data_IF_295768279972
#
_entry.id   IF_295768279972
#
_cell.length_a   1.000
_cell.length_b   1.000
_cell.length_c   1.000
_cell.angle_alpha   90.00
_cell.angle_beta   90.00
_cell.angle_gamma   90.00
#
_symmetry.space_group_name_H-M   'P 1'
#
loop_
_entity.id
_entity.type
_entity.pdbx_description
1 polymer ?
#
# COMPACT_ATOMS: atom_id res chain seq x y z
N UNK A 1 19.17 46.24 80.10
CA UNK A 1 17.22 45.79 79.36
C UNK A 1 17.44 46.55 78.15
N UNK A 2 18.67 46.78 77.64
CA UNK A 2 19.01 45.84 76.62
C UNK A 2 18.03 45.12 75.43
N UNK A 3 18.47 45.70 74.11
CA UNK A 3 19.75 46.29 73.14
C UNK A 3 19.32 46.15 72.06
N UNK A 4 19.87 47.23 71.26
CA UNK A 4 19.67 47.25 70.17
C UNK A 4 20.89 46.73 68.94
N UNK A 5 20.19 46.79 67.52
CA UNK A 5 21.44 46.58 66.25
C UNK A 5 22.24 47.75 65.84
N UNK A 6 23.74 47.58 65.63
CA UNK A 6 24.66 48.03 64.84
C UNK A 6 25.26 47.38 64.05
N UNK A 7 25.85 48.01 62.43
CA UNK A 7 26.92 47.71 62.10
C UNK A 7 28.22 47.65 61.87
N UNK A 8 29.00 47.82 61.32
CA UNK A 8 30.25 48.18 60.59
C UNK A 8 31.34 47.32 60.54
N UNK A 9 31.99 47.30 59.08
CA UNK A 9 33.23 46.85 58.70
C UNK A 9 34.91 47.69 59.36
N UNK A 10 35.57 46.77 59.84
CA UNK A 10 36.97 47.20 59.44
C UNK A 10 37.95 46.43 58.41
N UNK A 11 39.01 46.58 57.79
CA UNK A 11 40.29 45.92 57.25
C UNK A 11 41.55 46.19 57.86
N UNK A 12 42.40 45.07 57.38
CA UNK A 12 43.68 45.69 57.81
C UNK A 12 44.70 44.17 57.75
N UNK A 13 44.95 43.72 56.87
CA UNK A 13 46.66 43.59 56.43
C UNK A 13 48.03 43.17 57.37
N UNK A 14 48.42 42.85 56.31
CA UNK A 14 50.12 42.17 56.50
C UNK A 14 50.11 40.28 56.90
N UNK A 15 51.12 40.34 55.55
CA UNK A 15 51.83 40.08 54.98
C UNK A 15 53.42 39.29 55.18
N UNK A 16 53.68 37.74 54.94
CA UNK A 16 55.08 37.82 54.66
C UNK A 16 55.26 36.78 53.50
N UNK A 17 56.08 37.23 52.60
CA UNK A 17 57.11 36.37 51.58
C UNK A 17 58.20 35.48 52.60
N UNK A 18 59.04 34.43 51.66
CA UNK A 18 60.55 34.15 52.02
C UNK A 18 59.80 32.47 51.38
N UNK A 19 61.22 31.77 50.38
CA UNK A 19 62.26 32.76 49.73
C UNK A 19 62.56 31.64 48.30
N UNK A 20 63.07 31.91 47.48
CA UNK A 20 63.68 30.64 46.47
C UNK A 20 64.43 30.29 46.85
N UNK A 21 65.86 29.67 45.87
CA UNK A 21 65.56 28.50 44.88
C UNK A 21 66.38 27.20 44.61
N UNK A 22 66.08 26.23 43.61
CA UNK A 22 67.32 24.77 43.93
C UNK A 22 66.29 23.82 43.24
N UNK A 23 67.02 24.24 41.96
CA UNK A 23 67.60 22.68 41.00
C UNK A 23 67.54 20.73 41.11
N UNK A 24 67.21 20.36 40.41
CA UNK A 24 66.86 19.08 40.08
C UNK A 24 66.81 17.77 40.65
N UNK A 25 65.94 17.35 40.68
CA UNK A 25 66.13 15.70 40.18
C UNK A 25 65.30 14.99 39.54
N UNK A 26 65.12 14.02 38.74
CA UNK A 26 64.45 12.69 37.87
C UNK A 26 63.86 11.90 39.33
N UNK A 27 62.67 11.54 39.02
CA UNK A 27 62.12 10.61 39.03
C UNK A 27 60.25 10.05 39.16
N UNK A 28 59.89 9.25 38.19
CA UNK A 28 59.09 8.89 37.69
C UNK A 28 58.44 8.13 38.51
N UNK A 29 57.15 8.38 39.05
CA UNK A 29 55.98 7.35 39.88
C UNK A 29 54.96 7.18 38.94
N UNK A 30 54.33 5.41 39.20
CA UNK A 30 53.50 4.45 38.69
C UNK A 30 52.59 4.91 37.67
N UNK A 31 52.54 3.52 36.72
CA UNK A 31 51.27 3.49 36.37
C UNK A 31 49.92 3.33 37.16
N UNK A 32 49.16 4.32 36.82
CA UNK A 32 47.72 3.88 37.49
C UNK A 32 46.77 3.64 36.15
N UNK A 33 46.36 2.13 36.86
CA UNK A 33 44.98 1.69 36.27
C UNK A 33 44.14 2.33 36.33
N UNK A 34 44.18 2.65 34.47
CA UNK A 34 42.60 3.63 34.29
C UNK A 34 41.14 2.26 34.72
N UNK A 35 40.50 2.34 34.94
CA UNK A 35 39.32 1.80 34.93
C UNK A 35 38.33 1.76 33.54
N UNK A 36 38.80 0.85 32.95
CA UNK A 36 37.88 0.62 31.33
C UNK A 36 36.23 0.17 31.72
N UNK A 37 35.55 1.31 31.13
CA UNK A 37 34.25 1.78 31.57
C UNK A 37 33.64 0.36 30.26
N UNK A 38 32.99 -0.34 30.30
CA UNK A 38 33.29 -1.17 29.26
C UNK A 38 31.79 -0.61 28.21
N UNK A 39 32.53 -0.38 27.06
CA UNK A 39 31.78 0.14 25.77
C UNK A 39 31.11 -0.79 25.97
N UNK A 40 29.52 -0.65 26.05
CA UNK A 40 28.71 -1.57 25.53
C UNK A 40 28.60 -1.19 23.90
N UNK A 41 29.24 -2.61 23.54
CA UNK A 41 29.03 -2.85 22.26
C UNK A 41 27.72 -3.30 22.00
N UNK A 42 26.53 -2.24 21.59
CA UNK A 42 25.58 -2.54 20.80
C UNK A 42 25.42 -2.84 19.38
N UNK A 43 25.32 -4.34 19.95
CA UNK A 43 25.22 -4.99 18.28
C UNK A 43 24.07 -4.46 17.95
N UNK A 44 24.87 -3.45 16.57
CA UNK A 44 24.02 -3.42 15.71
C UNK A 44 22.90 -4.29 15.47
N UNK A 45 21.98 -4.35 15.57
CA UNK A 45 20.87 -5.48 14.89
C UNK A 45 20.90 -5.58 13.53
N UNK A 46 21.38 -6.60 12.31
CA UNK A 46 21.46 -6.91 11.31
C UNK A 46 19.95 -6.17 10.70
N UNK A 47 20.13 -5.20 10.14
CA UNK A 47 18.97 -4.38 8.92
C UNK A 47 18.75 -5.42 8.28
N UNK A 48 16.93 -5.21 8.72
CA UNK A 48 16.29 -6.08 7.59
C UNK A 48 16.66 -5.52 6.32
N UNK A 49 16.70 -6.79 5.02
CA UNK A 49 16.64 -6.60 3.55
C UNK A 49 15.76 -5.89 3.22
N UNK A 50 16.13 -4.91 1.96
CA UNK A 50 14.92 -4.00 1.47
C UNK A 50 14.19 -4.55 0.61
N UNK A 51 14.78 -5.70 0.24
CA UNK A 51 13.49 -6.91 -0.67
C UNK A 51 12.78 -7.85 -0.07
N UNK A 52 12.98 -7.58 1.08
CA UNK A 52 11.66 -8.60 2.26
C UNK A 52 10.51 -7.19 2.63
N UNK A 53 9.75 -8.14 2.57
CA UNK A 53 8.34 -7.14 3.35
C UNK A 53 8.76 -7.12 4.73
N UNK A 54 8.17 -5.98 5.06
CA UNK A 54 8.26 -5.45 6.53
C UNK A 54 7.02 -6.78 7.58
N UNK A 55 7.31 -6.91 8.77
CA UNK A 55 6.58 -7.75 9.60
C UNK A 55 4.58 -7.18 9.24
N UNK A 56 4.43 -6.22 9.54
CA UNK A 56 2.90 -5.83 8.97
C UNK A 56 2.79 -5.78 7.67
N UNK A 57 3.52 -6.02 6.61
CA UNK A 57 3.28 -5.91 5.41
C UNK A 57 3.51 -7.62 4.89
N UNK A 58 4.32 -8.62 5.62
CA UNK A 58 3.83 -9.76 5.70
C UNK A 58 2.94 -10.28 5.91
N UNK A 59 1.92 -9.82 7.38
CA UNK A 59 0.48 -10.08 7.30
C UNK A 59 -0.18 -9.91 6.74
N UNK A 60 0.45 -8.47 6.10
CA UNK A 60 -1.42 -7.81 4.84
C UNK A 60 -0.85 -8.96 3.80
N UNK A 61 0.14 -8.98 2.93
CA UNK A 61 0.30 -10.30 1.78
C UNK A 61 -0.36 -11.08 2.61
N UNK A 62 -0.46 -11.58 3.92
CA UNK A 62 -0.52 -13.05 3.66
C UNK A 62 -2.02 -13.03 4.24
N UNK A 63 -2.80 -11.93 4.59
CA UNK A 63 -4.68 -12.34 4.77
C UNK A 63 -5.00 -12.47 3.46
N UNK A 64 -4.45 -12.29 2.79
CA UNK A 64 -5.68 -12.47 0.87
C UNK A 64 -5.18 -13.77 0.57
N UNK A 65 -3.71 -14.68 0.16
CA UNK A 65 -4.02 -16.11 0.21
C UNK A 65 -4.83 -16.90 1.49
N UNK A 66 -4.63 -16.30 2.68
CA UNK A 66 -5.34 -16.98 3.86
C UNK A 66 -6.83 -17.15 3.23
N UNK A 67 -7.27 -15.67 3.16
CA UNK A 67 -8.81 -15.61 3.22
C UNK A 67 -9.31 -16.40 1.69
N UNK A 68 -8.47 -16.53 0.84
CA UNK A 68 -9.05 -17.41 -0.89
C UNK A 68 -8.95 -18.50 -0.27
N UNK A 69 -7.95 -19.44 1.10
CA UNK A 69 -8.29 -21.02 1.27
C UNK A 69 -9.14 -21.37 2.11
N UNK A 70 -9.10 -20.27 3.06
CA UNK A 70 -10.43 -20.24 4.26
C UNK A 70 -11.82 -20.56 2.91
N UNK A 71 -12.15 -19.35 2.41
CA UNK A 71 -13.16 -19.57 1.72
C UNK A 71 -13.40 -20.55 0.84
N UNK A 72 -12.39 -21.08 0.10
CA UNK A 72 -12.34 -22.46 -0.83
C UNK A 72 -12.99 -23.46 0.44
N UNK A 73 -11.90 -23.44 1.08
CA UNK A 73 -12.50 -24.88 2.29
C UNK A 73 -13.69 -24.77 2.80
N UNK A 74 -14.26 -23.35 3.17
CA UNK A 74 -15.63 -23.47 3.53
C UNK A 74 -16.17 -23.93 2.39
N UNK A 75 -16.28 -23.44 1.40
CA UNK A 75 -16.89 -24.26 0.21
C UNK A 75 -16.74 -25.60 -0.44
N UNK A 76 -15.79 -26.48 -0.11
CA UNK A 76 -15.37 -27.69 0.23
C UNK A 76 -16.20 -28.80 1.47
N UNK A 77 -16.69 -27.91 2.60
CA UNK A 77 -17.12 -28.60 3.48
C UNK A 77 -18.30 -28.19 3.60
N UNK A 78 -18.93 -27.38 3.22
CA UNK A 78 -20.57 -26.40 3.22
C UNK A 78 -21.11 -27.72 2.17
N UNK A 79 -22.15 -28.81 3.26
CA UNK A 79 -22.95 -29.62 2.26
C UNK A 79 -24.08 -28.89 1.13
N UNK A 80 -24.40 -27.84 1.30
CA UNK A 80 -25.34 -27.11 0.80
C UNK A 80 -24.32 -26.32 -0.64
N UNK A 81 -23.61 -25.77 -0.53
CA UNK A 81 -22.63 -25.60 -1.48
C UNK A 81 -22.06 -26.60 -2.49
N UNK A 82 -21.68 -28.20 -2.02
CA UNK A 82 -21.97 -29.06 -2.63
C UNK A 82 -22.75 -30.01 -3.50
N UNK A 83 -24.31 -29.69 -2.59
CA UNK A 83 -25.04 -30.05 -3.36
C UNK A 83 -25.68 -29.37 -4.61
N UNK A 84 -25.27 -28.11 -4.27
CA UNK A 84 -26.01 -27.06 -5.47
C UNK A 84 -24.94 -27.26 -6.78
N UNK A 85 -25.69 -26.95 -7.75
CA UNK A 85 -24.74 -27.47 -9.15
C UNK A 85 -24.38 -25.96 -9.73
N UNK A 86 -22.92 -26.32 -9.82
CA UNK A 86 -21.96 -25.25 -10.51
C UNK A 86 -21.98 -25.20 -11.79
N UNK A 87 -22.10 -23.73 -12.44
CA UNK A 87 -21.52 -23.43 -14.02
C UNK A 87 -20.57 -22.94 -13.91
N UNK A 88 -19.72 -24.11 -14.57
CA UNK A 88 -18.52 -23.00 -15.20
C UNK A 88 -17.96 -22.07 -16.10
N UNK A 89 -19.70 -22.06 -17.23
CA UNK A 89 -19.12 -20.85 -18.07
C UNK A 89 -19.66 -19.66 -17.50
N UNK A 90 -20.48 -19.75 -16.32
CA UNK A 90 -20.70 -17.96 -15.28
C UNK A 90 -19.79 -18.43 -14.02
N UNK A 91 -19.08 -19.21 -13.84
CA UNK A 91 -18.31 -18.87 -12.38
C UNK A 91 -18.89 -19.36 -11.01
N UNK A 92 -20.30 -19.67 -11.49
CA UNK A 92 -21.09 -19.49 -10.25
C UNK A 92 -22.43 -20.89 -10.55
N UNK A 93 -22.95 -20.79 -8.96
CA UNK A 93 -23.93 -21.63 -8.59
C UNK A 93 -25.11 -20.82 -9.35
N UNK A 94 -26.15 -22.05 -9.65
CA UNK A 94 -27.34 -21.00 -10.21
C UNK A 94 -28.60 -20.66 -9.51
N UNK A 95 -29.00 -19.36 -10.23
CA UNK A 95 -29.78 -18.75 -9.25
C UNK A 95 -30.70 -19.48 -7.83
N UNK A 96 -31.43 -20.47 -8.90
CA UNK A 96 -32.43 -21.30 -8.13
C UNK A 96 -32.24 -21.92 -6.98
N UNK A 97 -31.10 -22.86 -7.38
CA UNK A 97 -30.46 -23.52 -6.40
C UNK A 97 -29.52 -22.83 -5.65
N UNK A 98 -29.36 -21.56 -5.72
CA UNK A 98 -27.45 -21.08 -4.77
C UNK A 98 -28.23 -21.46 -2.86
N UNK A 99 -26.92 -21.98 -2.80
CA UNK A 99 -26.55 -22.63 -1.35
C UNK A 99 -26.68 -21.17 -0.12
N UNK A 100 -26.11 -20.02 -1.15
CA UNK A 100 -26.45 -19.05 0.18
C UNK A 100 -27.08 -17.47 -0.20
N UNK A 101 -27.59 -16.56 0.30
CA UNK A 101 -27.58 -15.06 0.08
C UNK A 101 -26.31 -14.63 -0.77
N UNK A 102 -25.04 -14.97 -0.31
CA UNK A 102 -24.24 -14.61 -1.12
C UNK A 102 -23.29 -15.00 -2.01
N UNK A 103 -23.88 -16.53 -1.88
CA UNK A 103 -23.86 -17.55 -3.61
C UNK A 103 -24.83 -17.17 -4.66
N UNK A 104 -25.45 -15.78 -4.38
CA UNK A 104 -26.48 -15.54 -5.71
C UNK A 104 -25.50 -14.06 -6.21
N UNK A 105 -25.41 -14.51 -7.47
CA UNK A 105 -24.69 -12.74 -8.79
C UNK A 105 -25.72 -11.82 -7.95
N UNK A 106 -26.48 -12.12 -8.29
CA UNK A 106 -27.99 -10.53 -7.61
C UNK A 106 -27.60 -10.43 -6.04
N UNK A 107 -26.57 -10.81 -5.41
CA UNK A 107 -27.04 -10.47 -3.44
C UNK A 107 -26.32 -9.00 -3.98
N UNK A 108 -26.75 -7.77 -2.98
CA UNK A 108 -26.89 -6.54 -2.80
C UNK A 108 -25.40 -6.00 -3.01
N UNK A 109 -24.56 -6.91 -2.07
CA UNK A 109 -22.90 -6.08 -2.39
C UNK A 109 -21.90 -6.63 -3.54
N UNK A 110 -22.67 -7.91 -4.41
CA UNK A 110 -22.41 -8.16 -5.46
C UNK A 110 -22.21 -7.12 -6.88
N UNK A 111 -23.87 -6.41 -6.46
CA UNK A 111 -24.27 -5.80 -7.41
C UNK A 111 -23.60 -3.95 -7.10
N UNK A 112 -23.68 -3.74 -5.77
CA UNK A 112 -23.26 -2.43 -6.05
C UNK A 112 -22.15 -2.41 -5.00
N UNK A 113 -21.37 -3.44 -4.45
CA UNK A 113 -20.06 -3.10 -4.09
C UNK A 113 -18.67 -3.53 -4.41
N UNK A 114 -18.91 -4.87 -5.40
CA UNK A 114 -18.07 -5.38 -5.67
C UNK A 114 -17.84 -5.13 -7.20
N UNK A 115 -18.81 -5.46 -8.28
CA UNK A 115 -18.96 -4.65 -9.54
C UNK A 115 -18.87 -3.36 -9.71
N UNK A 116 -18.84 -2.21 -8.53
CA UNK A 116 -18.39 -1.19 -8.47
C UNK A 116 -17.10 -0.79 -7.65
N UNK A 117 -16.41 -2.07 -7.47
CA UNK A 117 -15.42 -1.87 -6.49
C UNK A 117 -14.48 -1.11 -6.73
N UNK A 118 -14.03 -0.37 -7.86
CA UNK A 118 -13.36 0.38 -7.85
C UNK A 118 -13.72 2.00 -7.45
N UNK A 119 -15.06 2.25 -7.91
CA UNK A 119 -15.75 3.53 -7.78
C UNK A 119 -15.13 3.73 -6.08
N UNK A 120 -15.81 2.39 -5.43
CA UNK A 120 -15.43 2.65 -3.54
C UNK A 120 -14.24 2.74 -3.20
N UNK A 121 -13.17 2.14 -3.96
CA UNK A 121 -11.77 2.11 -3.49
C UNK A 121 -11.17 3.69 -4.13
N UNK A 122 -11.76 4.23 -5.27
CA UNK A 122 -11.47 6.00 -5.67
C UNK A 122 -12.41 6.22 -4.50
N UNK A 123 -13.37 6.63 -3.88
CA UNK A 123 -14.08 7.64 -3.06
C UNK A 123 -13.03 7.50 -1.97
N UNK A 124 -12.94 5.95 -1.16
CA UNK A 124 -11.87 5.92 0.01
C UNK A 124 -10.53 6.68 -0.19
N UNK A 125 -10.07 6.67 -1.08
CA UNK A 125 -9.13 7.21 -1.29
C UNK A 125 -8.74 8.17 -1.59
N UNK A 126 -9.58 9.13 -2.14
CA UNK A 126 -9.57 10.61 -2.63
C UNK A 126 -10.05 11.16 -1.23
N UNK A 127 -10.76 10.78 -0.75
CA UNK A 127 -11.99 11.57 0.73
C UNK A 127 -10.52 11.05 1.58
N UNK A 128 -9.65 10.23 1.60
CA UNK A 128 -8.38 10.27 2.81
C UNK A 128 -7.30 11.30 2.09
N UNK A 129 -7.12 10.94 1.31
CA UNK A 129 -5.66 12.08 0.33
C UNK A 129 -6.26 13.52 0.41
N UNK A 130 -6.91 14.01 0.50
CA UNK A 130 -7.96 15.49 0.52
C UNK A 130 -8.51 15.27 1.85
N UNK A 131 -8.78 14.80 2.69
CA UNK A 131 -8.86 14.90 4.25
C UNK A 131 -8.36 14.56 5.33
N UNK A 132 -7.60 14.06 4.78
CA UNK A 132 -7.03 13.62 6.56
C UNK A 132 -5.61 14.17 6.59
N UNK A 133 -5.10 14.79 8.05
CA UNK A 133 -4.16 15.55 8.27
C UNK A 133 -2.57 15.60 8.39
N UNK A 134 -2.60 13.93 7.99
CA UNK A 134 -1.25 13.42 7.72
C UNK A 134 -0.70 13.89 6.11
N UNK A 135 -1.50 14.12 5.65
CA UNK A 135 -1.30 13.85 3.99
C UNK A 135 -0.77 15.90 3.80
N UNK A 136 -1.51 16.22 4.37
CA UNK A 136 -1.82 18.35 4.35
C UNK A 136 -2.63 18.62 4.92
N UNK A 137 -2.83 19.96 4.96
CA UNK A 137 -3.70 20.85 5.39
C UNK A 137 -5.10 20.09 4.73
N UNK A 138 -6.47 20.75 5.67
CA UNK A 138 -8.02 20.62 5.23
C UNK A 138 -8.02 21.46 4.30
N UNK A 139 -8.05 21.88 3.38
CA UNK A 139 -7.73 22.25 2.03
C UNK A 139 -7.64 21.93 0.67
N UNK A 140 -8.22 22.23 -0.55
CA UNK A 140 -7.66 21.28 -1.90
C UNK A 140 -6.26 22.02 -2.14
N UNK A 141 -5.49 21.97 -1.48
CA UNK A 141 -4.05 22.56 -1.96
C UNK A 141 -3.05 21.32 -2.59
N UNK A 142 -2.58 22.01 -3.15
CA UNK A 142 -1.68 20.98 -3.84
C UNK A 142 -0.43 20.71 -2.83
N UNK A 143 -0.30 19.66 -2.56
CA UNK A 143 1.33 19.15 -1.86
C UNK A 143 1.80 18.27 -3.01
N UNK A 144 3.04 18.09 -2.46
CA UNK A 144 4.36 16.93 -2.93
C UNK A 144 3.43 15.70 -2.39
N UNK A 145 2.72 15.87 -1.28
CA UNK A 145 2.40 14.30 -1.14
C UNK A 145 1.19 13.81 -1.43
N UNK A 146 0.23 14.78 -1.86
CA UNK A 146 -0.80 14.66 -2.48
C UNK A 146 -0.79 14.44 -4.02
N UNK A 147 0.14 14.93 -4.68
CA UNK A 147 0.96 14.63 -5.81
C UNK A 147 1.11 13.13 -6.42
N UNK A 148 2.28 12.92 -5.17
CA UNK A 148 2.69 11.65 -5.74
C UNK A 148 1.69 10.62 -4.86
N UNK A 149 0.80 10.74 -4.03
CA UNK A 149 -0.11 9.81 -4.49
C UNK A 149 -1.40 9.91 -4.73
N UNK A 150 -1.51 10.75 -6.00
CA UNK A 150 -2.16 10.57 -7.03
C UNK A 150 -1.81 10.05 -8.18
N UNK A 151 -0.38 10.00 -8.34
CA UNK A 151 0.44 9.35 -9.29
C UNK A 151 0.41 7.36 -8.39
N UNK A 152 0.59 7.67 -7.47
CA UNK A 152 0.63 5.67 -7.18
C UNK A 152 -0.73 5.43 -7.57
N UNK A 153 -2.15 6.37 -7.19
CA UNK A 153 -3.57 6.06 -7.23
C UNK A 153 -3.33 5.98 -9.08
N UNK A 154 -3.17 6.47 -9.48
CA UNK A 154 -3.46 6.49 -10.89
C UNK A 154 -2.65 5.19 -11.55
N UNK A 155 -1.37 5.08 -11.26
CA UNK A 155 -0.46 3.98 -11.59
C UNK A 155 -1.04 2.80 -11.34
N UNK A 156 -1.73 2.24 -9.94
CA UNK A 156 -2.63 1.40 -9.68
C UNK A 156 -4.13 1.25 -10.73
N UNK A 157 -4.52 2.23 -10.96
CA UNK A 157 -5.58 2.85 -11.84
C UNK A 157 -5.19 2.04 -13.04
N UNK A 158 -4.03 2.70 -13.43
CA UNK A 158 -3.83 2.00 -15.01
C UNK A 158 -3.41 0.43 -14.99
N UNK A 159 -3.28 0.06 -14.07
CA UNK A 159 -2.86 -1.80 -13.91
C UNK A 159 -4.70 -2.55 -14.11
N UNK A 160 -5.60 -1.93 -13.36
CA UNK A 160 -6.61 -2.23 -12.94
C UNK A 160 -7.23 -2.27 -14.46
N UNK A 161 -7.02 -0.80 -15.29
CA UNK A 161 -7.89 -0.57 -16.51
C UNK A 161 -7.02 -1.93 -17.67
N UNK A 162 -5.52 -1.70 -17.45
CA UNK A 162 -4.98 -2.61 -18.34
C UNK A 162 -5.20 -3.91 -18.09
N UNK A 163 -5.54 -4.66 -16.73
CA UNK A 163 -5.70 -5.91 -16.89
C UNK A 163 -7.63 -6.11 -17.14
N UNK A 164 -8.36 -5.08 -16.77
CA UNK A 164 -9.90 -5.48 -17.22
C UNK A 164 -10.45 -5.08 -17.93
N UNK A 165 -10.62 -3.61 -18.67
CA UNK A 165 -10.96 -2.86 -19.23
C UNK A 165 -10.47 -3.23 -21.13
N UNK A 166 -10.92 -2.55 -22.05
CA UNK A 166 -10.73 -2.62 -23.36
C UNK A 166 -9.68 -1.41 -23.36
N UNK A 167 -8.31 -1.49 -23.17
CA UNK A 167 -7.55 -0.40 -23.82
C UNK A 167 -6.39 -0.99 -24.02
N UNK A 168 -6.11 -0.56 -25.56
CA UNK A 168 -5.46 -1.28 -27.04
C UNK A 168 -5.78 -2.64 -27.46
N UNK A 169 -7.18 -2.86 -27.14
CA UNK A 169 -7.78 -4.46 -27.91
C UNK A 169 -8.27 -5.03 -26.35
N UNK A 170 -8.62 -6.17 -26.69
CA UNK A 170 -9.04 -6.78 -25.20
C UNK A 170 -8.76 -7.06 -24.47
N UNK A 171 -9.38 -6.99 -23.00
CA UNK A 171 -8.57 -6.70 -21.77
C UNK A 171 -7.91 -8.29 -21.74
N UNK A 172 -6.59 -8.17 -20.58
CA UNK A 172 -5.66 -9.42 -20.80
C UNK A 172 -6.07 -10.06 -20.51
N UNK A 173 -7.41 -10.29 -19.75
CA UNK A 173 -8.28 -11.21 -19.21
C UNK A 173 -8.82 -11.63 -20.42
N UNK A 174 -9.61 -11.17 -21.15
CA UNK A 174 -10.44 -11.74 -22.26
C UNK A 174 -8.71 -12.77 -23.26
N UNK A 175 -8.07 -11.93 -23.27
CA UNK A 175 -6.30 -12.52 -24.27
C UNK A 175 -5.69 -13.93 -23.58
N UNK A 176 -5.87 -13.92 -22.31
CA UNK A 176 -5.63 -14.77 -21.72
C UNK A 176 -6.81 -15.71 -21.88
N UNK A 177 -8.04 -15.40 -21.75
CA UNK A 177 -8.84 -16.68 -22.01
C UNK A 177 -8.40 -17.08 -23.38
N UNK A 178 -8.71 -16.26 -24.47
CA UNK A 178 -9.00 -16.89 -25.83
C UNK A 178 -7.29 -17.30 -26.11
N UNK A 179 -6.20 -17.25 -25.67
CA UNK A 179 -4.66 -17.93 -25.09
C UNK A 179 -4.65 -19.30 -24.55
N UNK A 180 -5.40 -19.42 -23.72
CA UNK A 180 -5.37 -20.64 -23.23
C UNK A 180 -6.38 -22.09 -23.85
N UNK A 181 -7.24 -21.23 -25.08
CA UNK A 181 -8.18 -22.14 -26.09
C UNK A 181 -9.80 -21.69 -25.57
N UNK A 182 -9.89 -20.68 -24.95
CA UNK A 182 -11.22 -20.58 -24.99
C UNK A 182 -11.68 -19.51 -25.96
N UNK A 183 -13.24 -19.97 -25.99
CA UNK A 183 -13.43 -19.95 -27.58
C UNK A 183 -15.00 -19.42 -27.13
N UNK A 184 -15.75 -18.05 -27.86
CA UNK A 184 -17.23 -18.12 -28.13
C UNK A 184 -17.90 -19.37 -28.66
N UNK A 185 -18.83 -19.75 -27.87
CA UNK A 185 -19.78 -20.94 -28.58
C UNK A 185 -21.02 -20.39 -28.87
N UNK A 186 -21.74 -19.96 -30.23
CA UNK A 186 -23.02 -19.78 -30.78
C UNK A 186 -23.97 -20.98 -30.61
N UNK A 187 -24.30 -21.44 -29.57
CA UNK A 187 -25.00 -22.57 -28.84
C UNK A 187 -26.70 -22.57 -29.78
N UNK A 188 -26.94 -21.30 -30.20
CA UNK A 188 -28.24 -20.82 -30.94
C UNK A 188 -28.04 -21.17 -32.09
N UNK A 189 -26.93 -20.24 -32.81
CA UNK A 189 -26.86 -20.22 -33.96
C UNK A 189 -26.13 -21.67 -34.90
N UNK A 190 -25.51 -22.20 -34.15
CA UNK A 190 -24.90 -23.60 -34.57
C UNK A 190 -26.34 -24.60 -34.88
N UNK A 191 -27.01 -24.13 -33.96
CA UNK A 191 -28.26 -25.44 -33.53
C UNK A 191 -28.92 -25.41 -35.09
N UNK A 192 -29.25 -23.69 -34.96
CA UNK A 192 -30.10 -23.51 -36.16
C UNK A 192 -29.19 -23.55 -37.76
N UNK A 193 -28.43 -24.09 -37.97
CA UNK A 193 -27.28 -24.67 -38.83
C UNK A 193 -26.83 -23.41 -39.91
N UNK A 194 -26.59 -22.39 -39.08
CA UNK A 194 -26.32 -20.47 -39.91
C UNK A 194 -24.77 -20.60 -39.66
N UNK A 195 -24.06 -21.34 -39.19
CA UNK A 195 -22.46 -20.60 -38.56
C UNK A 195 -21.64 -21.99 -39.10
N UNK A 196 -20.45 -21.16 -39.67
CA UNK A 196 -19.04 -21.81 -40.31
C UNK A 196 -18.24 -21.72 -38.23
N UNK A 197 -17.62 -22.28 -37.87
CA UNK A 197 -16.94 -22.38 -36.80
C UNK A 197 -15.56 -21.35 -37.00
N UNK A 198 -15.58 -20.47 -37.92
CA UNK A 198 -14.11 -19.54 -38.01
C UNK A 198 -14.91 -18.47 -37.77
N UNK A 199 -16.42 -17.84 -38.03
CA UNK A 199 -16.95 -16.65 -37.44
C UNK A 199 -16.72 -16.74 -35.40
N UNK A 200 -17.27 -17.80 -35.06
CA UNK A 200 -16.68 -18.06 -33.55
C UNK A 200 -15.40 -17.56 -32.74
N UNK A 201 -14.64 -18.04 -33.66
CA UNK A 201 -13.05 -17.17 -33.48
C UNK A 201 -12.92 -16.12 -33.34
N UNK A 202 -13.93 -15.32 -33.96
CA UNK A 202 -13.53 -13.54 -34.53
C UNK A 202 -14.14 -12.70 -33.29
N UNK A 203 -14.90 -13.61 -32.55
CA UNK A 203 -15.29 -12.77 -31.03
C UNK A 203 -13.81 -13.32 -30.14
N UNK A 204 -13.58 -11.88 -29.96
CA UNK A 204 -12.06 -11.76 -28.85
C UNK A 204 -12.77 -11.57 -27.65
N UNK A 205 -13.51 -11.17 -27.24
CA UNK A 205 -14.03 -10.95 -25.79
C UNK A 205 -15.62 -11.39 -25.38
N UNK A 206 -15.16 -11.75 -24.28
CA UNK A 206 -16.23 -12.13 -23.68
C UNK A 206 -17.71 -11.36 -23.31
N UNK A 207 -17.39 -10.23 -22.89
CA UNK A 207 -18.82 -9.18 -23.19
C UNK A 207 -19.48 -9.05 -25.07
N UNK A 208 -18.64 -9.52 -26.23
CA UNK A 208 -18.90 -9.10 -27.73
C UNK A 208 -19.93 -10.67 -27.74
N UNK A 209 -18.97 -11.67 -26.98
CA UNK A 209 -19.41 -12.90 -27.22
C UNK A 209 -21.07 -12.91 -26.39
N UNK A 210 -21.14 -12.59 -25.29
CA UNK A 210 -22.74 -12.70 -24.51
C UNK A 210 -23.55 -11.60 -25.28
N UNK A 211 -23.04 -10.77 -25.97
CA UNK A 211 -23.83 -9.51 -26.42
C UNK A 211 -25.12 -10.11 -27.94
N UNK A 212 -24.35 -11.27 -28.12
CA UNK A 212 -24.53 -11.96 -29.67
C UNK A 212 -25.44 -13.01 -29.02
N UNK A 213 -25.69 -13.54 -27.42
CA UNK A 213 -26.19 -14.38 -27.14
C UNK A 213 -25.21 -15.76 -27.11
N UNK A 214 -23.56 -15.52 -27.22
CA UNK A 214 -22.98 -16.95 -27.29
C UNK A 214 -22.44 -16.82 -25.54
N UNK A 215 -21.54 -18.33 -25.40
CA UNK A 215 -21.56 -19.08 -24.26
C UNK A 215 -19.87 -18.99 -24.43
N UNK A 216 -19.34 -17.60 -23.58
CA UNK A 216 -18.01 -17.82 -23.32
C UNK A 216 -17.46 -18.90 -22.49
N UNK A 217 -16.65 -19.76 -23.09
CA UNK A 217 -16.48 -21.30 -22.73
C UNK A 217 -14.73 -22.13 -23.16
N UNK A 218 -14.13 -22.86 -22.45
CA UNK A 218 -13.21 -23.55 -22.30
C UNK A 218 -11.33 -22.94 -22.17
N UNK A 219 -12.05 -21.39 -21.73
CA UNK A 219 -10.76 -21.08 -21.52
C UNK A 219 -10.09 -20.96 -20.05
N UNK A 220 -8.99 -20.48 -19.52
CA UNK A 220 -8.59 -19.76 -17.70
C UNK A 220 -9.34 -18.61 -18.09
N UNK A 221 -10.01 -18.02 -17.24
CA UNK A 221 -10.73 -16.94 -16.54
C UNK A 221 -10.20 -16.41 -15.43
N UNK A 222 -9.42 -15.10 -15.68
CA UNK A 222 -8.72 -14.76 -14.39
C UNK A 222 -9.65 -14.10 -13.61
N UNK A 223 -9.82 -14.87 -12.28
CA UNK A 223 -10.63 -13.72 -11.38
C UNK A 223 -10.83 -12.77 -11.58
N UNK A 224 -11.76 -11.93 -12.00
CA UNK A 224 -11.74 -10.05 -11.96
C UNK A 224 -11.75 -9.83 -10.24
N UNK A 225 -12.58 -10.42 -10.03
CA UNK A 225 -13.50 -9.95 -8.52
C UNK A 225 -12.42 -10.35 -7.86
N UNK A 226 -11.37 -11.35 -7.56
CA UNK A 226 -10.30 -11.70 -6.66
C UNK A 226 -9.27 -10.68 -6.71
N UNK A 227 -9.06 -10.61 -8.21
CA UNK A 227 -8.22 -9.41 -8.80
C UNK A 227 -8.82 -8.11 -7.89
N UNK A 228 -9.96 -7.25 -8.09
CA UNK A 228 -10.27 -6.39 -8.10
C UNK A 228 -9.97 -5.89 -6.54
N UNK A 229 -10.82 -7.05 -5.80
CA UNK A 229 -10.55 -6.67 -4.26
C UNK A 229 -9.44 -6.87 -3.78
N UNK A 230 -8.47 -7.90 -4.06
CA UNK A 230 -7.36 -7.60 -3.77
C UNK A 230 -6.47 -6.39 -4.04
N UNK A 231 -6.49 -6.38 -5.05
CA UNK A 231 -5.91 -4.63 -5.93
C UNK A 231 -6.28 -3.76 -4.68
N UNK A 232 -7.69 -3.53 -4.92
CA UNK A 232 -8.08 -2.28 -4.27
C UNK A 232 -8.38 -2.18 -2.68
N UNK A 233 -8.15 -3.53 -2.29
CA UNK A 233 -8.12 -3.59 -0.86
C UNK A 233 -6.62 -2.99 -0.01
N UNK A 234 -5.69 -3.63 -0.94
CA UNK A 234 -3.71 -3.41 -0.47
C UNK A 234 -3.58 -2.43 -0.90
N UNK A 235 -3.77 -1.86 -1.94
CA UNK A 235 -4.07 -0.41 -2.24
C UNK A 235 -4.29 0.70 -0.80
N UNK A 236 -5.33 0.38 -0.47
CA UNK A 236 -6.14 0.95 0.69
C UNK A 236 -5.20 1.46 1.71
N UNK A 237 -4.76 0.05 2.36
CA UNK A 237 -3.97 -0.59 3.25
C UNK A 237 -2.71 0.10 3.38
N UNK A 238 -1.79 -0.02 2.18
CA UNK A 238 -0.58 0.58 2.05
C UNK A 238 -0.53 2.05 1.91
N UNK A 239 -1.57 2.73 1.26
CA UNK A 239 -1.70 4.35 1.66
C UNK A 239 -2.36 4.32 2.86
N UNK A 240 -3.18 3.92 3.88
CA UNK A 240 -3.41 4.35 5.37
C UNK A 240 -2.53 3.87 6.40
N UNK A 241 -1.89 2.81 6.13
CA UNK A 241 -0.73 2.00 7.14
C UNK A 241 -0.12 2.58 7.70
N UNK A 242 0.51 3.53 7.37
CA UNK A 242 1.23 4.65 8.37
C UNK A 242 0.65 5.24 9.05
N UNK A 243 -0.83 6.17 9.22
CA UNK A 243 -1.67 6.73 10.05
C UNK A 243 -1.54 5.76 11.33
N UNK A 244 -2.43 4.43 11.02
CA UNK A 244 -2.46 3.42 11.62
C UNK A 244 -1.54 3.03 12.83
N UNK A 245 -0.87 2.73 12.21
CA UNK A 245 0.74 2.46 13.02
C UNK A 245 0.92 3.28 13.93
N UNK A 246 0.83 4.75 13.75
CA UNK A 246 1.89 5.97 14.66
C UNK A 246 0.25 5.94 15.49
N UNK A 247 -1.06 6.14 15.01
CA UNK A 247 -2.24 6.20 16.31
C UNK A 247 -2.07 4.79 17.28
N UNK A 248 -1.51 3.86 16.29
CA UNK A 248 -1.16 2.76 18.04
C UNK A 248 -0.04 2.86 18.39
N UNK A 249 1.03 3.60 18.26
CA UNK A 249 2.64 3.38 18.47
C UNK A 249 3.35 2.35 18.18
N UNK A 250 3.07 2.01 17.00
CA UNK A 250 4.03 0.52 16.77
C UNK A 250 4.82 1.56 15.57
N UNK A 251 6.16 1.09 15.41
CA UNK A 251 7.38 2.03 14.45
C UNK A 251 7.67 0.71 13.94
N UNK A 252 7.43 0.99 12.57
CA UNK A 252 7.63 -0.12 11.23
C UNK A 252 8.71 0.31 10.91
N UNK A 253 10.13 -0.15 10.36
CA UNK A 253 11.42 0.12 9.92
C UNK A 253 11.48 0.01 8.48
N UNK A 254 10.81 0.81 7.29
CA UNK A 254 11.12 -0.19 6.49
C UNK A 254 12.37 0.63 5.50
N UNK A 255 13.44 -0.22 5.22
CA UNK A 255 14.99 -0.51 4.95
C UNK A 255 14.66 0.14 3.07
N UNK A 256 15.72 0.85 2.78
CA UNK A 256 15.42 1.24 1.47
C UNK A 256 16.79 1.38 0.88
N UNK A 257 17.16 0.70 -0.33
CA UNK A 257 18.64 1.32 -1.04
C UNK A 257 18.61 2.99 -1.25
N UNK A 258 19.88 3.40 -1.36
CA UNK A 258 19.84 4.97 -2.09
C UNK A 258 20.67 5.06 -2.91
N UNK A 259 20.58 6.04 -3.42
CA UNK A 259 21.56 6.37 -4.72
C UNK A 259 23.26 6.03 -4.50
N UNK A 260 23.79 6.06 -3.75
CA UNK A 260 25.21 5.58 -2.99
C UNK A 260 25.24 4.10 -3.33
N UNK A 261 24.04 3.28 -3.19
CA UNK A 261 23.84 1.85 -2.74
C UNK A 261 23.55 1.84 -1.50
N UNK A 262 23.77 2.33 -0.84
CA UNK A 262 24.30 2.56 0.65
C UNK A 262 22.41 1.68 1.70
N UNK A 263 22.21 0.99 2.42
CA UNK A 263 20.80 0.78 2.84
C UNK A 263 20.58 1.22 4.19
N UNK A 264 19.41 2.16 3.90
CA UNK A 264 18.95 3.19 5.39
C UNK A 264 17.68 2.66 5.74
N UNK A 265 17.59 3.11 6.59
CA UNK A 265 15.87 3.01 7.48
C UNK A 265 15.34 4.21 6.96
N UNK A 266 14.24 4.02 6.51
CA UNK A 266 13.44 4.95 6.00
C UNK A 266 12.65 6.19 7.11
N UNK A 267 12.63 6.15 8.41
CA UNK A 267 12.15 6.24 9.63
C UNK A 267 13.15 7.41 10.22
N UNK A 268 13.95 7.36 9.71
CA UNK A 268 15.14 8.62 9.92
C UNK A 268 15.31 9.63 9.00
N UNK A 269 15.02 9.43 7.98
CA UNK A 269 14.26 10.93 7.51
C UNK A 269 13.28 11.06 7.80
N UNK A 270 12.32 10.48 7.83
CA UNK A 270 10.98 11.17 8.95
C UNK A 270 11.11 11.89 10.06
N UNK A 271 12.14 11.31 10.39
CA UNK A 271 12.42 11.99 12.23
C UNK A 271 12.68 13.57 12.10
N UNK A 272 13.69 14.03 10.79
CA UNK A 272 14.66 15.33 10.83
C UNK A 272 13.43 16.60 10.56
N UNK A 273 11.76 16.18 10.13
CA UNK A 273 11.02 17.20 9.64
C UNK A 273 9.95 17.30 10.73
N UNK A 274 9.54 16.96 12.12
CA UNK A 274 8.15 17.41 12.74
C UNK A 274 8.64 17.34 14.05
N UNK A 275 8.20 18.72 14.99
CA UNK A 275 7.60 18.79 15.92
C UNK A 275 5.90 19.42 15.21
N UNK A 276 4.93 18.15 15.37
CA UNK A 276 3.95 19.04 14.85
C UNK A 276 2.48 18.00 15.97
N UNK A 277 1.87 17.97 16.67
CA UNK A 277 1.24 17.60 17.52
C UNK A 277 0.75 15.99 16.86
N UNK A 278 -0.12 15.44 17.58
CA UNK A 278 -0.25 14.13 17.36
C UNK A 278 -1.69 14.01 17.56
N UNK A 279 -2.34 15.01 17.33
CA UNK A 279 -3.93 14.94 18.06
C UNK A 279 -5.10 14.63 17.21
N UNK A 280 -4.79 14.28 16.22
CA UNK A 280 -6.19 13.53 15.40
C UNK A 280 -5.66 12.39 14.25
N UNK A 281 -4.69 11.23 14.41
CA UNK A 281 -4.51 10.34 13.60
C UNK A 281 -6.04 9.48 13.20
N UNK A 282 -6.51 9.11 13.85
CA UNK A 282 -8.17 8.31 13.68
C UNK A 282 -9.25 9.32 13.04
N UNK A 283 -8.83 9.23 12.37
CA UNK A 283 -10.15 10.45 11.53
C UNK A 283 -11.77 9.56 10.54
N UNK A 284 -12.40 10.22 10.57
CA UNK A 284 -13.76 9.84 9.62
C UNK A 284 -12.72 9.16 8.86
N UNK A 285 -12.10 9.94 8.06
CA UNK A 285 -11.72 8.90 6.24
C UNK A 285 -10.95 8.08 6.50
N UNK A 286 -9.72 8.08 7.59
CA UNK A 286 -8.84 6.50 7.87
C UNK A 286 -10.13 5.67 7.92
N UNK A 287 -11.13 5.98 9.24
CA UNK A 287 -12.43 4.55 8.97
C UNK A 287 -13.57 4.44 8.05
N UNK A 288 -13.35 5.30 7.22
CA UNK A 288 -14.03 5.10 5.80
C UNK A 288 -13.00 4.06 4.63
N UNK A 289 -11.75 4.43 4.83
CA UNK A 289 -11.03 3.43 4.05
C UNK A 289 -10.65 2.28 4.90
N UNK A 290 -10.71 1.80 6.17
CA UNK A 290 -10.40 0.49 6.82
C UNK A 290 -11.95 0.17 6.62
N UNK A 291 -12.64 0.69 6.37
CA UNK A 291 -14.10 0.03 6.20
C UNK A 291 -14.71 -0.69 5.18
N UNK A 292 -13.88 0.24 3.95
CA UNK A 292 -13.92 -0.47 2.32
C UNK A 292 -12.89 -1.20 2.44
N UNK A 293 -11.52 -1.49 3.28
CA UNK A 293 -11.20 -2.35 2.80
C UNK A 293 -11.48 -3.83 3.85
N UNK A 294 -12.19 -3.87 4.76
CA UNK A 294 -13.10 -4.70 5.79
C UNK A 294 -13.55 -4.99 4.94
N UNK A 295 -14.67 -5.04 4.52
CA UNK A 295 -15.95 -4.96 2.75
C UNK A 295 -15.53 -5.47 2.12
N UNK A 296 -14.08 -5.35 1.60
CA UNK A 296 -13.38 -6.40 0.55
C UNK A 296 -13.23 -7.54 0.96
N UNK A 297 -12.31 -7.41 1.74
CA UNK A 297 -11.90 -8.76 2.72
C UNK A 297 -12.87 -9.65 2.68
N UNK A 298 -13.78 -9.70 3.15
CA UNK A 298 -15.36 -10.11 3.32
C UNK A 298 -16.17 -10.70 1.79
N UNK A 299 -16.13 -9.80 1.39
CA UNK A 299 -16.63 -10.11 -0.34
C UNK A 299 -15.56 -11.18 -0.86
N UNK A 300 -14.36 -10.83 -0.76
CA UNK A 300 -13.52 -11.80 -1.26
C UNK A 300 -13.13 -13.32 -0.40
N UNK A 301 -13.75 -13.29 0.66
CA UNK A 301 -14.40 -14.32 1.34
C UNK A 301 -15.34 -14.88 0.99
N UNK A 302 -16.00 -14.44 0.42
CA UNK A 302 -17.50 -14.92 -0.19
C UNK A 302 -17.19 -15.05 -1.44
N UNK A 303 -16.66 -14.43 -2.53
CA UNK A 303 -16.03 -14.51 -3.67
C UNK A 303 -15.14 -16.26 -4.09
N UNK A 304 -14.41 -16.65 -3.27
CA UNK A 304 -13.26 -17.90 -2.26
C UNK A 304 -14.32 -18.87 -2.12
N UNK A 305 -15.28 -18.51 -1.13
CA UNK A 305 -16.50 -19.78 -1.08
C UNK A 305 -17.15 -20.16 -2.47
N UNK A 306 -18.22 -19.76 -2.99
CA UNK A 306 -19.07 -19.72 -4.02
C UNK A 306 -18.82 -19.24 -5.16
N UNK A 307 -17.35 -18.69 -5.89
CA UNK A 307 -17.47 -18.39 -7.08
C UNK A 307 -15.84 -18.63 -7.66
N UNK A 308 -15.87 -18.42 -8.92
CA UNK A 308 -14.68 -19.09 -9.52
C UNK A 308 -14.12 -20.51 -9.15
N UNK A 309 -13.15 -20.96 -9.85
CA UNK A 309 -12.54 -22.26 -9.86
C UNK A 309 -11.16 -21.87 -8.80
N UNK A 310 -10.71 -22.46 -8.03
CA UNK A 310 -9.27 -22.39 -7.29
C UNK A 310 -8.28 -21.43 -8.19
N UNK A 311 -7.87 -21.82 -9.64
CA UNK A 311 -6.81 -21.60 -10.59
C UNK A 311 -7.55 -20.25 -10.75
N UNK A 312 -8.45 -19.85 -11.68
CA UNK A 312 -9.35 -18.96 -11.28
C UNK A 312 -8.53 -17.56 -10.05
N UNK A 313 -8.95 -18.09 -8.97
CA UNK A 313 -8.73 -17.17 -7.64
C UNK A 313 -7.07 -16.73 -7.92
N UNK A 314 -6.29 -17.93 -7.72
CA UNK A 314 -4.72 -17.48 -7.60
C UNK A 314 -4.45 -16.98 -8.87
N UNK A 315 -4.71 -16.91 -9.90
CA UNK A 315 -4.34 -16.39 -10.76
C UNK A 315 -4.46 -14.48 -11.09
N UNK A 316 -5.82 -14.62 -10.51
CA UNK A 316 -6.39 -12.81 -9.90
C UNK A 316 -5.54 -12.68 -8.94
N UNK A 317 -5.28 -13.62 -7.61
CA UNK A 317 -4.47 -12.93 -6.60
C UNK A 317 -3.12 -12.84 -7.30
N UNK A 318 -2.30 -13.02 -8.14
CA UNK A 318 -0.75 -12.77 -8.54
C UNK A 318 -0.90 -12.13 -9.62
N UNK A 319 -1.69 -11.57 -10.39
CA UNK A 319 -2.01 -10.24 -11.28
C UNK A 319 -2.25 -9.43 -10.05
N UNK A 320 -2.98 -9.35 -8.64
CA UNK A 320 -3.45 -7.91 -7.92
C UNK A 320 -1.84 -7.75 -7.18
N UNK A 321 -1.21 -8.63 -6.56
CA UNK A 321 0.14 -8.76 -6.26
C UNK A 321 1.33 -8.13 -7.15
N UNK A 322 1.14 -8.54 -8.46
CA UNK A 322 2.51 -7.70 -9.64
C UNK A 322 2.50 -6.46 -8.95
N UNK A 323 0.96 -5.91 -9.68
CA UNK A 323 0.43 -4.74 -9.21
C UNK A 323 1.02 -4.01 -8.03
N UNK A 324 0.47 -4.10 -7.10
CA UNK A 324 1.28 -3.36 -5.66
C UNK A 324 2.90 -3.86 -5.68
N UNK A 325 3.50 -4.81 -5.96
CA UNK A 325 4.83 -4.74 -6.30
C UNK A 325 5.46 -3.81 -6.87
N UNK A 326 5.14 -3.35 -8.03
CA UNK A 326 5.75 -2.29 -8.68
C UNK A 326 5.17 -1.04 -7.98
N UNK A 327 4.41 -0.87 -7.86
CA UNK A 327 3.89 0.41 -6.59
C UNK A 327 4.49 0.65 -5.46
N UNK A 328 4.66 -0.36 -4.48
CA UNK A 328 5.11 -0.42 -3.23
C UNK A 328 6.52 -0.63 -2.40
N UNK A 329 6.96 -1.84 -3.28
CA UNK A 329 7.60 -3.00 -3.32
C UNK A 329 9.10 -2.13 -4.12
N UNK A 330 8.75 -2.31 -5.48
CA UNK A 330 9.39 -1.67 -6.39
C UNK A 330 10.60 -0.45 -5.79
N UNK A 331 9.54 0.37 -5.55
CA UNK A 331 10.68 1.74 -5.12
C UNK A 331 11.50 1.49 -4.09
N UNK A 332 11.45 1.02 -3.45
CA UNK A 332 12.70 0.45 -2.24
C UNK A 332 13.56 0.48 -2.73
N UNK A 333 14.24 -0.73 -3.85
CA UNK A 333 15.19 -0.89 -4.68
C UNK A 333 15.81 -0.27 -5.35
N UNK A 334 14.74 0.85 -6.41
CA UNK A 334 14.97 1.66 -7.42
C UNK A 334 14.93 2.92 -6.75
N UNK A 335 15.88 3.97 -6.63
CA UNK A 335 16.01 4.97 -5.75
C UNK A 335 15.42 6.12 -7.31
N UNK A 336 15.79 5.44 -8.44
CA UNK A 336 14.94 6.63 -8.96
C UNK A 336 13.26 6.63 -9.32
N UNK A 337 12.59 5.25 -9.00
CA UNK A 337 11.25 4.95 -9.07
C UNK A 337 10.76 5.86 -7.25
N UNK A 338 11.56 5.77 -6.59
CA UNK A 338 11.18 6.18 -5.43
C UNK A 338 11.18 7.83 -5.19
N UNK A 339 11.85 8.61 -6.04
CA UNK A 339 11.93 9.72 -6.78
C UNK A 339 10.59 10.51 -7.20
N UNK A 340 9.99 8.92 -7.90
CA UNK A 340 8.96 9.70 -8.62
C UNK A 340 8.00 9.12 -7.86
N UNK A 341 7.76 8.59 -7.00
CA UNK A 341 6.73 8.11 -6.66
C UNK A 341 6.61 7.99 -5.31
N UNK A 342 7.66 8.52 -5.01
CA UNK A 342 7.56 8.53 -3.40
C UNK A 342 7.54 7.39 -2.73
N UNK A 343 7.38 7.31 -1.19
CA UNK A 343 6.30 6.06 -0.37
C UNK A 343 5.61 6.73 0.69
N UNK A 344 4.35 6.01 0.56
CA UNK A 344 3.74 6.42 1.82
C UNK A 344 4.41 6.63 3.39
N UNK A 345 3.98 7.70 3.92
CA UNK A 345 4.58 8.12 5.43
C UNK A 345 5.96 8.81 4.94
N UNK A 346 6.51 8.96 3.86
CA UNK A 346 7.64 9.42 4.23
C UNK A 346 7.96 10.34 2.96
N UNK A 347 9.17 11.57 3.23
CA UNK A 347 9.70 12.59 2.32
C UNK A 347 10.45 12.22 2.24
N UNK A 348 10.68 12.03 0.78
CA UNK A 348 12.05 12.29 -0.15
C UNK A 348 12.64 13.54 0.15
N UNK A 349 13.76 13.53 0.93
CA UNK A 349 14.37 15.19 1.03
C UNK A 349 15.58 15.23 0.10
N UNK A 350 15.64 13.93 -0.55
CA UNK A 350 16.61 14.35 -2.38
C UNK A 350 16.10 14.64 -3.32
N UNK A 351 14.58 14.23 -3.62
CA UNK A 351 14.29 14.57 -4.71
C UNK A 351 14.04 16.07 -5.12
N UNK A 352 14.77 16.58 -6.38
CA UNK A 352 14.68 18.12 -7.09
C UNK A 352 13.40 18.24 -7.41
N UNK A 353 12.35 18.49 -6.72
CA UNK A 353 10.98 18.55 -6.62
C UNK A 353 10.96 20.02 -6.90
N UNK A 354 11.91 20.63 -6.93
CA UNK A 354 11.67 22.32 -7.49
C UNK A 354 12.29 22.46 -8.91
N UNK A 355 12.61 21.32 -9.26
CA UNK A 355 12.91 21.66 -11.07
C UNK A 355 11.60 21.36 -12.13
N UNK A 356 11.06 20.09 -11.97
CA UNK A 356 9.80 19.82 -12.62
C UNK A 356 8.55 20.57 -12.15
N UNK A 357 8.28 20.98 -11.51
CA UNK A 357 7.11 22.02 -11.29
C UNK A 357 7.46 23.56 -11.79
N UNK A 358 8.32 23.64 -12.23
CA UNK A 358 9.18 24.94 -12.62
C UNK A 358 8.82 24.73 -14.59
N UNK A 359 8.81 23.65 -14.83
CA UNK A 359 8.91 23.33 -16.22
C UNK A 359 7.35 23.48 -16.67
N UNK A 360 6.11 23.57 -15.51
CA UNK A 360 4.86 23.39 -16.55
C UNK A 360 4.61 24.49 -15.39
N UNK A 361 4.94 25.45 -14.78
CA UNK A 361 4.48 26.95 -15.16
C UNK A 361 5.07 27.95 -15.64
N UNK A 362 4.43 28.07 -16.81
CA UNK A 362 4.88 29.64 -17.60
C UNK A 362 3.91 30.30 -17.48
N UNK A 363 4.85 31.45 -16.90
CA UNK A 363 4.56 32.50 -16.85
C UNK A 363 2.70 33.39 -16.42
N UNK A 364 2.99 33.63 -15.48
CA UNK A 364 1.76 34.18 -14.58
C UNK A 364 2.61 34.98 -13.61
N UNK A 365 3.66 35.73 -13.40
CA UNK A 365 4.65 36.71 -13.28
C UNK A 365 4.69 37.98 -14.25
N UNK A 366 4.28 38.49 -14.52
CA UNK A 366 4.70 39.44 -15.81
C UNK A 366 3.25 40.25 -16.70
N UNK A 367 2.79 40.90 -15.90
CA UNK A 367 2.18 42.49 -15.87
C UNK A 367 1.57 43.05 -14.45
N UNK A 368 2.15 44.13 -14.37
CA UNK A 368 1.23 45.19 -13.46
C UNK A 368 2.61 45.77 -13.26
N UNK A 369 3.11 47.10 -14.00
CA UNK A 369 3.92 48.04 -14.24
C UNK A 369 3.68 48.40 -15.36
N UNK A 370 2.51 49.74 -15.31
CA UNK A 370 2.27 50.75 -16.09
C UNK A 370 1.67 51.72 -15.03
#
# INVERSE_FOLDING_TARGET
>A
MDSPSVTLRRSHRIQQLSSSPGATDDSSPPATEANAIPLSSSKMAARRSPFLPTTFESILLSVYPITLLAGSLFGLLDPAARASPYNPTTQSHFANTAPSYFAKKSNVFNVFFVKQGWAWVTFGYLFFLFTHPAIGPAALAVTPKRLRGLLRYSIVTLWWVFVTQWFFGPAIIDRGFTLTGGQCELVEAADAGHLEMDTTRQFVTGVACKAVGGKWSGGHDISGHVFLLVLGSMFLFEEVFHVVLRAGGAKEERTIIMNDGAVKSADVEARLEKGVDSSSEWTLAARTVLGIGALCLYMLLMTAAYFHTWFEKFTGLLVAFSGIFFVYFLPRVVPALRDVLGMPGLISTHAPTVYWLRLFAPKLLGMTHV
#
